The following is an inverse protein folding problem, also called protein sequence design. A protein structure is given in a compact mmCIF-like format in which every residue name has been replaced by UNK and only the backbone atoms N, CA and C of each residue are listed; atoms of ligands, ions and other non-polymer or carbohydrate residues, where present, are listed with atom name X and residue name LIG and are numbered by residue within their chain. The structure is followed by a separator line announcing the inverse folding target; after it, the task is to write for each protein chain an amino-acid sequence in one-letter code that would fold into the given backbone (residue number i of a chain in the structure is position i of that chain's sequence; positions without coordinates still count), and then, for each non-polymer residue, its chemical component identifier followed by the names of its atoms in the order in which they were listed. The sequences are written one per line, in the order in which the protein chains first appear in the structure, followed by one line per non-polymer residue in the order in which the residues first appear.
data_IF_256454544455
#
_entry.id   IF_256454544455
#
_cell.length_a   1.000
_cell.length_b   1.000
_cell.length_c   1.000
_cell.angle_alpha   90.00
_cell.angle_beta   90.00
_cell.angle_gamma   90.00
#
_symmetry.space_group_name_H-M   'P 1'
#
loop_
_entity.id
_entity.type
_entity.pdbx_description
1 polymer ?
#
# COMPACT_ATOMS: atom_id res chain seq x y z
N UNK A 1 36.25 13.07 55.01
CA UNK A 1 36.32 12.31 53.78
C UNK A 1 34.23 12.26 53.52
N UNK A 2 33.75 12.43 52.25
CA UNK A 2 32.74 11.33 52.06
C UNK A 2 32.59 11.97 50.62
N UNK A 3 32.67 10.48 49.79
CA UNK A 3 32.70 10.18 48.72
C UNK A 3 31.54 10.84 47.85
N UNK A 4 32.11 11.06 46.33
CA UNK A 4 31.06 11.56 45.69
C UNK A 4 30.53 10.16 44.81
N UNK A 5 29.23 10.09 44.90
CA UNK A 5 28.99 8.60 43.15
C UNK A 5 28.04 9.57 43.19
N UNK A 6 28.58 9.66 41.85
CA UNK A 6 28.46 10.72 40.38
C UNK A 6 27.15 9.91 40.10
N UNK A 7 25.68 9.68 39.86
CA UNK A 7 24.91 8.93 38.76
C UNK A 7 24.75 10.52 37.92
N UNK A 8 25.49 10.23 36.66
CA UNK A 8 25.10 10.70 35.10
C UNK A 8 23.79 10.63 35.35
N UNK A 9 22.51 11.49 35.27
CA UNK A 9 21.53 11.35 34.84
C UNK A 9 21.57 12.00 33.45
N UNK A 10 21.53 11.19 32.33
CA UNK A 10 21.68 12.34 30.81
C UNK A 10 20.34 11.98 31.15
N UNK A 11 19.97 13.61 31.04
CA UNK A 11 18.22 14.16 30.73
C UNK A 11 18.14 14.35 29.37
N UNK A 12 16.86 13.98 28.94
CA UNK A 12 16.23 13.72 27.27
C UNK A 12 16.20 14.95 26.72
N UNK A 13 16.15 16.04 27.85
CA UNK A 13 16.59 17.75 27.54
C UNK A 13 18.21 18.07 26.23
N UNK A 14 19.20 17.46 27.07
CA UNK A 14 20.81 17.49 26.52
C UNK A 14 20.60 16.84 25.03
N UNK A 15 19.76 15.92 24.90
CA UNK A 15 19.70 15.02 23.34
C UNK A 15 18.78 16.24 22.54
N UNK A 16 17.74 16.89 22.94
CA UNK A 16 16.86 17.71 22.18
C UNK A 16 17.63 19.26 21.89
N UNK A 17 18.38 19.34 22.81
CA UNK A 17 19.53 20.50 22.49
C UNK A 17 20.91 20.23 21.60
N UNK A 18 21.18 18.98 21.30
CA UNK A 18 21.99 18.21 20.41
C UNK A 18 21.75 18.63 19.10
N UNK A 19 20.21 18.15 18.73
CA UNK A 19 19.54 18.05 18.05
C UNK A 19 19.34 19.26 17.11
N UNK A 20 19.56 20.52 17.79
CA UNK A 20 19.13 22.26 17.68
C UNK A 20 20.66 22.81 17.38
N UNK A 21 21.72 22.27 17.66
CA UNK A 21 23.16 22.43 17.50
C UNK A 21 23.72 21.96 15.72
N UNK A 22 22.86 21.13 15.16
CA UNK A 22 23.55 20.98 13.73
C UNK A 22 22.76 21.86 12.90
N UNK A 23 22.15 23.15 13.03
CA UNK A 23 21.17 22.92 11.63
C UNK A 23 22.20 24.47 11.40
N UNK A 24 23.30 24.50 11.59
CA UNK A 24 23.44 26.32 11.11
C UNK A 24 25.16 25.60 10.39
N UNK A 25 24.79 25.10 9.75
CA UNK A 25 25.94 25.15 8.61
C UNK A 25 25.57 24.35 7.48
N UNK A 26 24.82 25.10 6.61
CA UNK A 26 24.37 24.26 5.58
C UNK A 26 23.35 25.34 4.68
N UNK A 27 23.70 26.50 4.53
CA UNK A 27 22.60 27.66 4.11
C UNK A 27 23.27 27.94 2.85
N UNK A 28 23.31 26.72 1.83
CA UNK A 28 23.39 26.83 0.19
C UNK A 28 23.07 25.76 -0.71
N UNK A 29 22.22 25.98 -1.06
CA UNK A 29 21.63 25.46 -2.39
C UNK A 29 21.26 23.75 -1.85
N UNK A 30 19.65 23.52 -2.11
CA UNK A 30 18.98 23.05 -2.52
C UNK A 30 17.40 23.07 -1.77
N UNK A 31 16.50 23.55 -2.50
CA UNK A 31 15.07 23.03 -2.50
C UNK A 31 15.11 21.77 -1.68
N UNK A 32 15.02 21.05 -0.58
CA UNK A 32 14.24 19.80 -0.40
C UNK A 32 12.93 19.64 -0.45
N UNK A 33 12.61 19.28 -1.56
CA UNK A 33 11.22 19.33 -2.18
C UNK A 33 11.06 17.68 -1.33
N UNK A 34 10.60 18.20 -0.13
CA UNK A 34 10.47 16.93 0.24
C UNK A 34 8.60 16.91 -0.45
N UNK A 35 8.85 16.10 -1.61
CA UNK A 35 8.30 15.49 -2.16
C UNK A 35 7.62 14.48 -1.46
N UNK A 36 6.88 14.34 -0.56
CA UNK A 36 6.11 13.05 -0.37
C UNK A 36 5.78 12.43 -1.56
N UNK A 37 6.83 11.29 -1.51
CA UNK A 37 7.21 10.46 -2.24
C UNK A 37 5.74 10.13 -2.33
N UNK A 38 4.65 10.16 -2.99
CA UNK A 38 3.32 9.78 -2.85
C UNK A 38 3.46 8.52 -3.54
N UNK A 39 3.40 7.02 -3.23
CA UNK A 39 3.98 5.83 -3.51
C UNK A 39 3.16 6.36 -5.10
N UNK A 40 3.54 6.55 -6.37
CA UNK A 40 3.32 6.70 -7.80
C UNK A 40 2.56 5.32 -7.57
N UNK A 41 1.37 5.54 -7.11
CA UNK A 41 0.20 4.40 -7.37
C UNK A 41 -0.15 4.45 -9.28
N UNK A 42 0.77 3.34 -9.10
CA UNK A 42 0.55 2.72 -10.30
C UNK A 42 -0.95 2.29 -10.79
N UNK A 43 -1.59 3.25 -11.38
CA UNK A 43 -3.31 3.18 -11.38
C UNK A 43 -3.59 2.57 -13.07
N UNK A 44 -2.43 2.41 -13.47
CA UNK A 44 -2.51 1.87 -14.92
C UNK A 44 -2.41 0.33 -15.12
N UNK A 45 -2.53 -0.14 -14.10
CA UNK A 45 -3.10 -1.81 -13.78
C UNK A 45 -3.63 -2.27 -12.66
N UNK A 46 -5.02 -2.64 -13.05
CA UNK A 46 -6.11 -3.41 -11.91
C UNK A 46 -5.77 -4.65 -12.55
N UNK A 47 -5.62 -5.17 -10.95
CA UNK A 47 -5.13 -6.92 -10.35
C UNK A 47 -6.28 -7.51 -9.92
N UNK A 48 -6.98 -8.52 -10.53
CA UNK A 48 -8.19 -9.27 -10.80
C UNK A 48 -7.96 -10.62 -10.05
N UNK A 49 -8.52 -11.11 -9.07
CA UNK A 49 -8.58 -12.45 -8.66
C UNK A 49 -9.55 -12.99 -9.46
N UNK A 50 -9.18 -14.58 -9.58
CA UNK A 50 -10.17 -15.58 -10.56
C UNK A 50 -9.63 -16.69 -10.13
N UNK A 51 -11.44 -17.49 -10.63
CA UNK A 51 -11.14 -18.87 -10.47
C UNK A 51 -11.70 -19.80 -11.64
N UNK A 52 -12.02 -21.30 -11.62
CA UNK A 52 -12.18 -21.63 -12.33
C UNK A 52 -13.72 -21.74 -12.54
N UNK A 53 -14.38 -21.00 -13.39
CA UNK A 53 -15.66 -21.04 -13.36
C UNK A 53 -16.65 -19.87 -13.31
N UNK A 54 -17.80 -19.58 -13.15
CA UNK A 54 -18.01 -18.22 -12.60
C UNK A 54 -17.66 -16.52 -13.45
N UNK A 55 -18.44 -15.39 -13.27
CA UNK A 55 -17.76 -13.95 -13.87
C UNK A 55 -16.95 -13.81 -14.57
N UNK A 56 -16.33 -14.28 -13.51
CA UNK A 56 -14.87 -13.85 -13.46
C UNK A 56 -13.88 -14.38 -14.74
N UNK A 57 -13.84 -15.59 -14.09
CA UNK A 57 -13.65 -16.78 -15.44
C UNK A 57 -13.76 -16.79 -16.96
N UNK A 58 -15.28 -15.98 -16.72
CA UNK A 58 -15.92 -15.95 -18.49
C UNK A 58 -15.49 -14.29 -18.80
N UNK A 59 -15.64 -13.73 -17.79
CA UNK A 59 -15.18 -12.11 -18.46
C UNK A 59 -13.38 -12.05 -18.59
N UNK A 60 -12.60 -12.87 -18.01
CA UNK A 60 -11.53 -13.32 -18.54
C UNK A 60 -11.21 -13.55 -19.75
N UNK A 61 -12.11 -15.26 -20.02
CA UNK A 61 -11.91 -15.62 -21.38
C UNK A 61 -12.40 -15.12 -22.66
N UNK A 62 -13.57 -14.04 -22.43
CA UNK A 62 -13.87 -13.14 -22.82
C UNK A 62 -13.07 -11.75 -23.82
N UNK A 63 -12.09 -11.36 -22.47
CA UNK A 63 -11.48 -10.37 -22.63
C UNK A 63 -11.93 -9.01 -22.70
N UNK A 64 -13.58 -8.70 -21.89
CA UNK A 64 -14.03 -7.85 -22.08
C UNK A 64 -13.44 -7.00 -21.03
N UNK A 65 -13.18 -7.16 -19.63
CA UNK A 65 -12.15 -5.89 -18.76
C UNK A 65 -11.28 -5.13 -19.28
N UNK A 66 -10.11 -6.13 -20.02
CA UNK A 66 -9.30 -5.78 -20.85
C UNK A 66 -9.66 -4.67 -21.70
N UNK A 67 -10.48 -4.78 -22.96
CA UNK A 67 -11.05 -4.12 -24.08
C UNK A 67 -11.50 -3.16 -22.98
N UNK A 68 -12.24 -2.77 -21.90
CA UNK A 68 -13.07 -1.81 -21.39
C UNK A 68 -12.23 -0.77 -20.70
N UNK A 69 -11.40 -1.26 -19.68
CA UNK A 69 -10.30 -0.63 -19.20
C UNK A 69 -9.26 -0.12 -20.12
N UNK A 70 -8.89 -0.51 -21.18
CA UNK A 70 -7.97 -0.03 -21.96
C UNK A 70 -8.11 1.45 -22.71
N UNK A 71 -9.43 1.72 -22.77
CA UNK A 71 -9.84 2.86 -23.44
C UNK A 71 -9.89 4.01 -22.11
N UNK A 72 -8.99 3.55 -20.98
CA UNK A 72 -9.26 4.89 -19.74
C UNK A 72 -7.73 4.37 -19.71
N UNK A 73 -6.69 3.65 -20.62
CA UNK A 73 -5.45 3.57 -20.51
C UNK A 73 -5.49 2.32 -19.07
N UNK A 74 -5.81 1.72 -18.62
CA UNK A 74 -5.62 0.96 -17.47
C UNK A 74 -5.82 -0.48 -17.96
N UNK A 75 -4.33 -1.07 -17.70
CA UNK A 75 -4.13 -2.90 -17.87
C UNK A 75 -4.54 -3.55 -16.79
N UNK A 76 -5.25 -4.87 -17.34
CA UNK A 76 -5.30 -5.63 -16.52
C UNK A 76 -4.91 -6.86 -15.97
N UNK A 77 -4.69 -7.73 -15.08
CA UNK A 77 -3.93 -8.69 -14.68
C UNK A 77 -4.87 -9.54 -14.02
N UNK A 78 -4.91 -10.90 -14.57
CA UNK A 78 -5.31 -11.95 -13.87
C UNK A 78 -4.61 -12.38 -12.95
N UNK A 79 -4.59 -12.59 -11.29
CA UNK A 79 -4.29 -13.17 -10.38
C UNK A 79 -4.87 -14.71 -10.44
N UNK A 80 -3.98 -15.77 -10.18
CA UNK A 80 -4.86 -16.81 -9.67
C UNK A 80 -4.05 -18.51 -11.16
N UNK A 81 -5.19 -18.79 -11.36
CA UNK A 81 -6.54 -19.48 -10.08
C UNK A 81 -6.62 -20.29 -9.32
N UNK A 82 -7.50 -18.87 -8.71
CA UNK A 82 -7.94 -19.86 -7.01
C UNK A 82 -8.88 -20.74 -6.91
N UNK A 83 -9.10 -21.83 -6.10
CA UNK A 83 -9.44 -22.86 -6.19
C UNK A 83 -10.60 -22.56 -5.51
N UNK A 84 -10.92 -21.31 -4.44
CA UNK A 84 -11.96 -21.10 -3.68
C UNK A 84 -12.07 -19.94 -3.32
N UNK A 85 -13.04 -19.13 -2.62
CA UNK A 85 -13.16 -17.57 -1.69
C UNK A 85 -11.78 -17.07 -1.32
N UNK A 86 -11.65 -17.98 -0.28
CA UNK A 86 -10.54 -17.42 1.18
C UNK A 86 -8.97 -17.18 0.47
N UNK A 87 -8.40 -18.07 -0.08
CA UNK A 87 -7.68 -17.77 -1.11
C UNK A 87 -7.41 -16.65 -2.20
N UNK A 88 -8.24 -16.44 -2.63
CA UNK A 88 -8.61 -15.27 -3.51
C UNK A 88 -8.55 -13.52 -2.38
N UNK A 89 -9.53 -13.79 -1.42
CA UNK A 89 -9.44 -12.72 -0.47
C UNK A 89 -7.81 -12.60 0.43
N UNK A 90 -6.98 -13.62 0.72
CA UNK A 90 -5.93 -13.53 0.97
C UNK A 90 -5.12 -12.81 0.07
N UNK A 91 -5.44 -12.80 -1.06
CA UNK A 91 -4.51 -12.28 -2.32
C UNK A 91 -4.74 -10.76 -2.01
N UNK A 92 -6.29 -10.52 -2.23
CA UNK A 92 -6.97 -9.29 -2.04
C UNK A 92 -6.42 -8.02 -0.82
N UNK A 93 -6.40 -8.71 0.26
CA UNK A 93 -5.67 -8.18 1.54
C UNK A 93 -4.06 -8.12 1.99
N UNK A 94 -3.54 -9.79 1.08
CA UNK A 94 -2.90 -9.28 1.26
C UNK A 94 -1.69 -8.46 -0.07
N UNK A 95 -2.60 -7.65 -0.74
CA UNK A 95 -2.32 -6.55 -1.68
C UNK A 95 -1.29 -7.05 -2.87
N UNK A 96 -1.66 -8.81 -3.58
CA UNK A 96 -1.30 -9.36 -4.31
C UNK A 96 -2.67 -8.80 -5.51
N UNK A 97 -3.56 -8.72 -5.25
CA UNK A 97 -4.78 -8.85 -6.49
C UNK A 97 -5.02 -7.24 -5.85
N UNK A 98 -5.99 -6.48 -6.18
CA UNK A 98 -6.58 -5.37 -6.05
C UNK A 98 -8.10 -5.64 -5.56
N UNK A 99 -8.78 -6.52 -6.44
CA UNK A 99 -10.40 -7.24 -6.13
C UNK A 99 -10.75 -8.40 -6.55
N UNK A 100 -11.51 -8.81 -5.56
CA UNK A 100 -11.48 -10.46 -5.28
C UNK A 100 -12.79 -10.58 -6.07
N UNK A 101 -13.66 -11.45 -6.71
CA UNK A 101 -14.61 -11.89 -6.88
C UNK A 101 -15.17 -13.46 -6.60
N UNK A 102 -15.99 -12.99 -5.54
CA UNK A 102 -16.45 -14.10 -4.78
C UNK A 102 -17.59 -13.49 -4.04
N UNK A 103 -18.16 -14.21 -4.04
CA UNK A 103 -20.13 -13.76 -2.93
C UNK A 103 -20.84 -13.03 -3.29
N UNK A 104 -21.42 -12.10 -2.79
CA UNK A 104 -22.59 -11.11 -2.89
C UNK A 104 -21.28 -10.27 -2.84
N UNK A 105 -21.30 -9.69 -3.83
CA UNK A 105 -20.48 -7.94 -4.12
C UNK A 105 -21.07 -6.87 -2.85
N UNK A 106 -21.69 -7.19 -2.02
CA UNK A 106 -21.97 -6.33 -1.46
C UNK A 106 -21.22 -6.36 0.05
N UNK A 107 -21.10 -7.72 0.74
CA UNK A 107 -19.79 -7.76 1.37
C UNK A 107 -18.07 -6.96 1.11
N UNK A 108 -18.05 -7.17 -0.63
CA UNK A 108 -17.07 -6.80 -0.91
C UNK A 108 -16.77 -5.12 -1.00
N UNK A 109 -17.93 -4.80 -1.51
CA UNK A 109 -18.04 -3.19 -1.39
C UNK A 109 -18.12 -2.59 -0.23
N UNK A 110 -18.54 -3.61 0.99
CA UNK A 110 -18.62 -2.97 1.99
C UNK A 110 -17.31 -2.82 2.68
N UNK A 111 -16.43 -3.64 2.78
CA UNK A 111 -15.12 -4.05 3.01
C UNK A 111 -14.09 -2.80 2.65
N UNK A 112 -14.65 -2.44 1.00
CA UNK A 112 -13.76 -1.12 0.40
C UNK A 112 -14.39 -0.11 0.53
N UNK A 113 -15.66 0.06 0.75
CA UNK A 113 -16.09 1.60 1.62
C UNK A 113 -15.68 2.11 3.03
N UNK A 114 -15.17 0.59 3.50
CA UNK A 114 -14.81 0.98 5.05
C UNK A 114 -13.29 1.14 5.14
N UNK A 115 -12.50 1.17 4.09
CA UNK A 115 -11.68 1.61 4.23
C UNK A 115 -10.48 0.44 4.75
N UNK A 116 -10.48 -0.56 3.83
CA UNK A 116 -9.47 -1.75 3.99
C UNK A 116 -8.16 -1.09 5.70
#
# INVERSE_FOLDING_TARGET
MNDNDKQAHFSRRNLLQAALAGAALGAAGLPALAMAAGKSRNTDTVRLAWGRGGLPGIARSRGVFEKTLANDGIKVQWVGPFPNHAPSLQAVTGGSADFGFGGSTTPALAAMIAGS
#
